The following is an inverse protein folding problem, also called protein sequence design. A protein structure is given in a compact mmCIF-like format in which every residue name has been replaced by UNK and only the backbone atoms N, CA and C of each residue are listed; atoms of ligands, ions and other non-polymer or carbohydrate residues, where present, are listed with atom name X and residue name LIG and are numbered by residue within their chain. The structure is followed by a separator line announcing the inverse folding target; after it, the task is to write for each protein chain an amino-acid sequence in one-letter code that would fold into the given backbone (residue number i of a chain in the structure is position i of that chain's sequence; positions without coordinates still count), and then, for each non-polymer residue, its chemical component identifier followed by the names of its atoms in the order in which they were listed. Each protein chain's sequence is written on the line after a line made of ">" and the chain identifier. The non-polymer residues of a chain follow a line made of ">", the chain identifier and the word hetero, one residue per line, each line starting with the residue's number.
data_IF_992959824362
#
_entry.id   IF_992959824362
#
_cell.length_a   1.000
_cell.length_b   1.000
_cell.length_c   1.000
_cell.angle_alpha   90.00
_cell.angle_beta   90.00
_cell.angle_gamma   90.00
#
_symmetry.space_group_name_H-M   'P 1'
#
loop_
_entity.id
_entity.type
_entity.pdbx_description
1 polymer ?
#
# COMPACT_ATOMS: atom_id res chain seq x y z
N UNK A 1 -12.18 -35.66 14.60
CA UNK A 1 -12.04 -35.15 13.30
C UNK A 1 -11.25 -33.72 13.46
N UNK A 2 -9.95 -34.01 12.51
CA UNK A 2 -9.13 -32.64 12.58
C UNK A 2 -9.86 -31.32 11.46
N UNK A 3 -9.73 -29.87 11.83
CA UNK A 3 -10.47 -29.04 11.58
C UNK A 3 -9.62 -28.68 9.90
N UNK A 4 -10.93 -28.92 8.72
CA UNK A 4 -10.28 -28.80 7.78
C UNK A 4 -10.37 -27.45 7.01
N UNK A 5 -10.41 -26.40 7.93
CA UNK A 5 -10.37 -24.55 6.95
C UNK A 5 -8.92 -24.72 8.48
N UNK A 6 -8.49 -23.79 7.16
CA UNK A 6 -7.13 -23.36 7.79
C UNK A 6 -7.60 -21.29 8.24
N UNK A 7 -7.74 -21.19 8.93
CA UNK A 7 -8.12 -19.77 8.82
C UNK A 7 -7.15 -18.65 8.77
N UNK A 8 -7.45 -17.63 8.00
CA UNK A 8 -6.67 -16.74 7.70
C UNK A 8 -6.47 -15.38 8.64
N UNK A 9 -5.02 -14.97 8.92
CA UNK A 9 -4.96 -13.81 9.48
C UNK A 9 -6.28 -13.05 10.22
N UNK A 10 -7.30 -12.59 8.81
CA UNK A 10 -8.17 -11.74 9.18
C UNK A 10 -9.81 -12.55 9.59
N UNK A 11 -9.31 -13.67 9.18
CA UNK A 11 -10.78 -14.49 10.01
C UNK A 11 -10.38 -14.37 11.51
N UNK A 12 -9.28 -15.10 11.90
CA UNK A 12 -8.57 -14.93 13.11
C UNK A 12 -9.09 -13.55 14.08
N UNK A 13 -9.03 -12.66 13.34
CA UNK A 13 -8.68 -11.09 14.01
C UNK A 13 -10.32 -10.87 14.25
N UNK A 14 -11.37 -11.29 12.89
CA UNK A 14 -12.50 -11.16 13.40
C UNK A 14 -13.14 -11.75 14.12
N UNK A 15 -12.96 -12.93 14.80
CA UNK A 15 -12.90 -14.06 15.72
C UNK A 15 -12.77 -13.25 17.13
N UNK A 16 -11.66 -12.89 17.39
CA UNK A 16 -11.08 -12.03 18.61
C UNK A 16 -11.96 -10.83 18.52
N UNK A 17 -12.29 -10.19 17.49
CA UNK A 17 -13.34 -9.19 17.99
C UNK A 17 -14.54 -9.59 18.34
N UNK A 18 -15.31 -10.39 17.81
CA UNK A 18 -16.53 -10.91 18.24
C UNK A 18 -16.18 -11.44 19.31
N UNK A 19 -15.66 -12.21 20.17
CA UNK A 19 -15.36 -13.02 21.31
C UNK A 19 -14.86 -11.85 22.47
N UNK A 20 -14.72 -10.69 22.02
CA UNK A 20 -14.41 -9.64 22.55
C UNK A 20 -15.63 -8.32 22.86
N UNK A 21 -16.24 -8.31 22.00
CA UNK A 21 -17.66 -7.98 22.22
C UNK A 21 -18.97 -8.70 22.93
N UNK A 22 -18.58 -10.24 23.01
CA UNK A 22 -19.02 -11.08 23.65
C UNK A 22 -19.00 -11.00 25.10
N UNK A 23 -17.65 -10.15 25.44
CA UNK A 23 -17.59 -9.53 26.80
C UNK A 23 -16.15 -10.86 27.56
N UNK A 24 -15.52 -11.69 26.51
CA UNK A 24 -14.54 -12.47 26.94
C UNK A 24 -13.28 -11.30 26.95
N UNK A 25 -12.42 -12.19 28.52
CA UNK A 25 -10.89 -11.42 28.19
C UNK A 25 -10.24 -12.24 27.47
N UNK A 26 -9.27 -11.42 27.74
CA UNK A 26 -8.04 -12.49 26.60
C UNK A 26 -7.48 -13.21 26.66
N UNK A 27 -7.37 -13.96 28.22
CA UNK A 27 -7.13 -15.51 28.15
C UNK A 27 -8.17 -15.93 27.62
N UNK A 28 -9.50 -16.26 28.34
CA UNK A 28 -10.36 -16.71 27.86
C UNK A 28 -10.45 -16.66 26.10
N UNK A 29 -10.39 -15.80 25.92
CA UNK A 29 -10.15 -15.58 24.17
C UNK A 29 -9.15 -16.38 23.48
N UNK A 30 -7.78 -16.39 24.10
CA UNK A 30 -6.78 -17.58 23.91
C UNK A 30 -7.04 -18.87 23.94
N UNK A 31 -7.55 -19.38 24.97
CA UNK A 31 -7.75 -20.73 25.33
C UNK A 31 -9.05 -21.01 24.39
N UNK A 32 -10.19 -20.46 23.63
CA UNK A 32 -11.04 -20.87 23.06
C UNK A 32 -10.73 -20.63 21.84
N UNK A 33 -9.47 -19.88 21.04
CA UNK A 33 -8.78 -20.39 19.82
C UNK A 33 -8.28 -20.79 20.11
N UNK A 34 -7.82 -21.42 20.94
CA UNK A 34 -6.22 -22.62 21.25
C UNK A 34 -7.11 -23.83 20.74
N UNK A 35 -8.07 -24.14 20.94
CA UNK A 35 -9.06 -25.29 21.39
C UNK A 35 -10.12 -25.73 20.25
N UNK A 36 -9.90 -24.44 19.36
CA UNK A 36 -10.71 -24.48 18.10
C UNK A 36 -9.82 -24.32 17.11
N UNK A 37 -8.46 -23.60 17.09
CA UNK A 37 -7.70 -23.57 15.79
C UNK A 37 -6.67 -24.36 16.11
N UNK A 38 -6.22 -24.71 17.33
CA UNK A 38 -5.29 -25.64 17.42
C UNK A 38 -3.71 -24.37 17.18
N UNK A 39 -2.86 -25.14 16.48
CA UNK A 39 -1.87 -25.07 15.64
C UNK A 39 -2.10 -23.45 14.69
N UNK A 40 -3.10 -23.21 14.36
CA UNK A 40 -3.79 -21.98 13.64
C UNK A 40 -4.00 -20.78 14.65
N UNK A 41 -4.30 -20.68 15.64
CA UNK A 41 -4.47 -19.87 16.81
C UNK A 41 -3.37 -18.72 16.84
N UNK A 42 -3.77 -17.61 17.52
CA UNK A 42 -3.13 -15.99 17.41
C UNK A 42 -2.55 -16.56 18.83
N UNK A 43 -1.03 -16.43 18.54
CA UNK A 43 -0.22 -15.93 20.41
C UNK A 43 -1.46 -14.94 21.20
N UNK A 44 -1.00 -15.33 22.82
CA UNK A 44 -1.52 -14.51 23.56
C UNK A 44 -1.19 -13.26 23.28
N UNK A 45 0.23 -12.80 22.95
CA UNK A 45 0.37 -11.09 22.77
C UNK A 45 -0.34 -10.67 21.64
N UNK A 46 -0.68 -11.38 20.50
CA UNK A 46 -1.27 -11.19 19.33
C UNK A 46 -2.82 -10.55 19.70
N UNK A 47 -3.47 -11.53 20.72
CA UNK A 47 -4.94 -11.18 20.82
C UNK A 47 -4.56 -9.99 21.74
N UNK A 48 -3.92 -9.71 22.66
CA UNK A 48 -3.63 -9.02 23.76
C UNK A 48 -3.28 -7.44 22.59
N UNK A 49 -2.43 -7.34 21.59
CA UNK A 49 -2.51 -6.79 20.59
C UNK A 49 -3.65 -6.31 20.00
N UNK A 50 -4.66 -7.16 19.74
CA UNK A 50 -6.07 -6.94 18.88
C UNK A 50 -7.07 -6.27 20.29
N UNK A 51 -6.96 -6.71 21.28
CA UNK A 51 -7.66 -6.14 22.40
C UNK A 51 -7.72 -5.07 22.54
N UNK A 52 -6.67 -4.53 22.52
CA UNK A 52 -6.05 -2.97 22.93
C UNK A 52 -6.31 -1.89 21.97
N UNK A 53 -6.42 -2.25 20.46
CA UNK A 53 -7.02 -1.62 19.44
C UNK A 53 -8.30 -1.46 19.70
N UNK A 54 -8.76 -2.64 20.17
CA UNK A 54 -10.54 -2.58 20.29
C UNK A 54 -11.01 -1.66 21.34
N UNK A 55 -10.27 -1.48 21.95
CA UNK A 55 -10.44 -0.63 23.37
C UNK A 55 -10.53 0.72 23.09
N UNK A 56 -9.52 1.00 21.97
CA UNK A 56 -9.75 2.42 21.87
C UNK A 56 -10.43 2.68 20.30
N UNK A 57 -11.46 1.77 19.96
CA UNK A 57 -12.26 1.86 19.06
C UNK A 57 -11.84 2.08 17.51
N UNK A 58 -10.57 1.37 17.77
CA UNK A 58 -9.84 0.93 16.41
C UNK A 58 -10.23 -0.06 15.82
N UNK A 59 -11.20 -0.17 14.87
CA UNK A 59 -11.20 -1.49 14.53
C UNK A 59 -10.85 -1.46 12.90
N UNK A 60 -10.45 -0.77 12.73
CA UNK A 60 -9.66 -0.41 11.35
C UNK A 60 -8.64 -1.80 10.86
N UNK A 61 -9.05 -1.88 10.04
CA UNK A 61 -8.29 -3.46 9.40
C UNK A 61 -6.41 -2.98 9.05
N UNK A 62 -6.19 -1.74 9.33
CA UNK A 62 -4.79 -1.00 8.53
C UNK A 62 -4.47 -0.58 9.70
N UNK A 63 -2.96 -1.46 10.48
CA UNK A 63 -1.82 -0.67 10.05
C UNK A 63 -1.25 -0.93 8.53
N UNK A 64 -1.43 0.45 7.78
CA UNK A 64 -1.40 0.19 6.57
C UNK A 64 -0.85 -1.38 5.88
N UNK A 65 -1.89 -2.13 5.39
CA UNK A 65 -1.83 -3.05 4.28
C UNK A 65 -0.66 -2.73 3.33
N UNK A 66 0.42 -3.40 4.04
CA UNK A 66 1.93 -3.69 2.52
C UNK A 66 0.61 -4.65 1.15
N UNK A 67 0.59 -3.78 0.61
CA UNK A 67 -0.22 -4.01 -0.24
C UNK A 67 0.92 -5.81 -1.02
N UNK A 68 0.44 -6.33 -0.69
CA UNK A 68 0.86 -7.80 -1.04
C UNK A 68 0.62 -7.82 -2.66
N UNK A 69 1.80 -7.93 -3.32
CA UNK A 69 1.99 -7.66 -4.88
C UNK A 69 1.38 -8.85 -4.98
N UNK A 70 0.61 -9.95 -4.51
CA UNK A 70 0.29 -11.20 -4.95
C UNK A 70 -1.54 -11.14 -5.22
N UNK A 71 -1.71 -10.39 -4.23
CA UNK A 71 -3.19 -10.12 -4.22
C UNK A 71 -4.04 -9.20 -5.20
N UNK A 72 -3.15 -8.23 -5.86
CA UNK A 72 -3.12 -7.33 -7.02
C UNK A 72 -3.39 -8.45 -8.04
N UNK A 73 -4.21 -8.39 -8.88
CA UNK A 73 -4.38 -9.13 -10.13
C UNK A 73 -3.81 -9.06 -11.41
N UNK A 74 -2.26 -8.27 -11.50
CA UNK A 74 -1.39 -9.05 -11.08
C UNK A 74 -0.90 -8.49 -12.84
N UNK A 75 -1.05 -7.67 -13.74
CA UNK A 75 -0.12 -7.01 -14.81
C UNK A 75 0.98 -5.98 -14.02
N UNK A 76 2.01 -7.03 -13.63
CA UNK A 76 3.40 -6.56 -13.42
C UNK A 76 3.79 -6.01 -14.70
N UNK A 77 4.06 -4.84 -14.85
CA UNK A 77 4.93 -4.42 -16.06
C UNK A 77 6.29 -4.69 -15.75
N UNK A 78 7.21 -5.16 -16.76
CA UNK A 78 8.39 -5.46 -16.07
C UNK A 78 9.05 -4.30 -16.83
N UNK A 79 9.88 -3.53 -15.44
CA UNK A 79 10.73 -2.16 -15.99
C UNK A 79 12.05 -2.89 -15.73
N UNK A 80 12.77 -2.30 -16.93
CA UNK A 80 14.53 -2.17 -16.71
C UNK A 80 14.91 -1.15 -15.50
N UNK A 81 16.17 -1.79 -15.13
CA UNK A 81 16.87 -1.49 -14.06
C UNK A 81 17.57 -0.34 -15.01
N UNK A 82 17.60 1.01 -13.89
CA UNK A 82 18.13 2.49 -14.50
C UNK A 82 17.27 3.09 -15.55
N UNK A 83 16.52 2.62 -15.99
CA UNK A 83 15.49 3.54 -17.05
C UNK A 83 14.85 4.31 -16.73
N UNK A 84 15.03 5.34 -16.06
CA UNK A 84 13.84 6.83 -15.89
C UNK A 84 13.18 7.39 -17.16
N UNK A 85 13.83 6.86 -18.20
CA UNK A 85 13.30 6.98 -19.60
C UNK A 85 11.98 6.79 -19.75
N UNK A 86 12.06 5.53 -19.04
CA UNK A 86 10.96 4.95 -19.83
C UNK A 86 9.94 4.70 -18.30
N UNK A 87 9.99 5.49 -17.18
CA UNK A 87 8.96 5.64 -15.94
C UNK A 87 7.99 7.10 -16.32
N UNK A 88 6.78 6.63 -16.23
CA UNK A 88 6.43 8.11 -16.98
C UNK A 88 6.48 9.21 -15.21
N UNK A 89 6.82 8.44 -14.43
CA UNK A 89 6.81 9.36 -12.99
C UNK A 89 8.40 10.42 -13.33
N UNK A 90 9.04 9.81 -13.45
CA UNK A 90 10.46 10.39 -13.63
C UNK A 90 10.64 11.02 -15.17
N UNK A 91 10.08 10.48 -16.14
CA UNK A 91 10.56 11.79 -17.19
C UNK A 91 9.39 12.71 -17.54
N UNK A 92 8.15 12.53 -16.56
CA UNK A 92 7.21 13.54 -17.10
C UNK A 92 6.89 14.40 -15.71
N UNK A 93 6.30 13.72 -14.50
CA UNK A 93 5.46 13.98 -13.56
C UNK A 93 6.42 14.97 -12.70
N UNK A 94 7.68 14.28 -12.03
CA UNK A 94 8.93 15.06 -11.36
C UNK A 94 10.05 15.93 -12.01
N UNK A 95 9.79 15.86 -13.58
CA UNK A 95 10.54 16.96 -14.50
C UNK A 95 9.50 18.09 -14.12
N UNK A 96 8.54 18.14 -14.19
CA UNK A 96 7.32 19.27 -14.56
C UNK A 96 7.30 19.98 -12.48
N UNK A 97 6.66 18.70 -11.81
CA UNK A 97 7.38 19.47 -10.55
C UNK A 97 8.47 19.94 -10.33
N UNK A 98 9.46 19.36 -10.47
CA UNK A 98 10.63 20.08 -9.67
C UNK A 98 10.83 21.54 -10.60
N UNK A 99 10.43 21.60 -11.54
CA UNK A 99 10.42 22.91 -12.52
C UNK A 99 9.34 23.89 -11.71
N UNK A 100 8.06 23.42 -11.73
CA UNK A 100 7.05 24.02 -10.31
C UNK A 100 8.27 24.25 -9.45
N UNK A 101 8.30 23.54 -8.35
CA UNK A 101 9.24 24.16 -7.07
C UNK A 101 10.77 24.57 -7.08
N UNK A 102 11.13 24.95 -8.40
CA UNK A 102 12.38 25.33 -8.83
C UNK A 102 12.29 27.19 -7.90
N UNK A 103 13.60 27.10 -7.03
CA UNK A 103 13.08 28.71 -6.31
C UNK A 103 12.72 28.68 -5.60
N UNK A 104 11.47 27.90 -5.12
CA UNK A 104 10.85 28.01 -3.66
C UNK A 104 11.60 27.51 -2.28
N UNK A 105 11.20 28.59 -1.66
CA UNK A 105 11.60 27.98 -0.27
C UNK A 105 10.79 27.39 0.74
N UNK A 106 11.12 26.82 1.29
CA UNK A 106 9.67 26.12 2.07
C UNK A 106 10.19 26.06 4.28
N UNK A 107 10.14 26.58 4.75
CA UNK A 107 9.81 27.00 6.06
C UNK A 107 9.91 25.30 6.51
N UNK A 108 8.12 25.01 6.37
CA UNK A 108 7.86 24.11 7.05
C UNK A 108 7.34 22.53 6.35
N UNK A 109 6.90 21.72 6.60
CA UNK A 109 6.42 20.80 6.04
C UNK A 109 4.87 21.48 5.22
N UNK A 110 3.95 22.00 6.15
CA UNK A 110 3.11 22.20 5.38
C UNK A 110 2.98 23.22 4.33
N UNK A 111 4.10 24.04 4.25
CA UNK A 111 4.53 24.68 3.31
C UNK A 111 4.55 23.65 2.15
N UNK A 112 5.42 22.69 1.82
CA UNK A 112 5.77 21.77 1.08
C UNK A 112 4.53 20.74 0.56
N UNK A 113 3.37 20.74 1.76
CA UNK A 113 2.36 20.05 1.37
C UNK A 113 1.46 21.20 0.37
N UNK A 114 1.33 22.00 0.74
CA UNK A 114 0.58 23.04 0.07
C UNK A 114 1.07 23.30 -1.26
N UNK A 115 2.01 23.49 -1.76
CA UNK A 115 2.37 23.51 -3.06
C UNK A 115 2.41 22.43 -3.77
N UNK A 116 2.54 21.01 -3.12
CA UNK A 116 2.34 19.86 -4.06
C UNK A 116 0.51 19.93 -3.77
N UNK A 117 -0.46 19.87 -3.09
CA UNK A 117 -1.38 20.14 -3.74
C UNK A 117 -2.06 21.15 -4.53
N UNK A 118 -1.11 22.48 -4.56
CA UNK A 118 -1.42 23.33 -5.68
C UNK A 118 -0.59 22.61 -6.66
N UNK A 119 0.16 21.81 -6.91
CA UNK A 119 0.99 21.57 -8.24
C UNK A 119 -0.21 20.50 -8.80
N UNK A 120 -0.72 20.15 -8.16
CA UNK A 120 -1.40 18.56 -8.65
C UNK A 120 -2.99 19.47 -8.64
N UNK A 121 -3.14 20.12 -8.25
CA UNK A 121 -4.60 20.74 -8.22
C UNK A 121 -4.67 21.70 -9.59
N UNK A 122 -3.25 22.01 -10.20
CA UNK A 122 -3.30 22.78 -11.77
C UNK A 122 -3.42 21.54 -12.65
N UNK A 123 -2.87 20.60 -12.44
CA UNK A 123 -2.75 20.13 -13.50
C UNK A 123 -4.16 19.26 -14.12
N UNK A 124 -4.48 18.84 -15.38
CA UNK A 124 -5.52 19.14 -15.88
C UNK A 124 -5.30 17.46 -16.09
N UNK A 125 -6.94 16.59 -16.46
CA UNK A 125 -6.23 15.00 -16.80
C UNK A 125 -5.63 14.60 -18.28
N UNK A 126 -5.43 15.52 -19.33
CA UNK A 126 -4.23 15.32 -20.29
C UNK A 126 -3.09 15.20 -19.62
N UNK A 127 -3.12 16.14 -18.81
CA UNK A 127 -1.33 16.42 -18.58
C UNK A 127 -0.99 14.63 -18.28
N UNK A 128 -1.60 13.94 -17.51
CA UNK A 128 -1.40 12.78 -17.47
C UNK A 128 -1.72 11.75 -18.25
N UNK A 129 -2.81 12.30 -19.13
CA UNK A 129 -3.11 11.17 -20.51
C UNK A 129 -1.87 11.41 -21.54
N UNK A 130 -1.17 12.55 -21.37
CA UNK A 130 -0.08 12.74 -22.45
C UNK A 130 1.36 11.96 -22.15
N UNK A 131 1.21 11.66 -21.02
CA UNK A 131 2.72 11.37 -20.45
C UNK A 131 2.52 9.66 -20.81
N UNK A 132 1.74 9.10 -20.59
CA UNK A 132 1.29 7.43 -21.43
C UNK A 132 1.20 7.27 -22.47
N UNK A 133 0.26 8.40 -23.45
CA UNK A 133 0.73 8.08 -24.61
C UNK A 133 2.07 7.93 -25.14
N UNK A 134 3.11 8.65 -24.62
CA UNK A 134 4.22 8.81 -25.41
C UNK A 134 5.07 7.63 -25.12
N UNK A 135 4.98 6.71 -24.05
CA UNK A 135 5.64 6.08 -23.10
C UNK A 135 5.66 4.31 -24.95
N UNK A 136 4.77 4.39 -25.57
CA UNK A 136 5.17 3.78 -26.50
C UNK A 136 6.16 4.02 -27.75
N UNK A 137 6.19 5.39 -27.59
CA UNK A 137 7.08 6.09 -28.59
C UNK A 137 8.34 5.81 -28.09
N UNK A 138 8.00 6.09 -26.35
CA UNK A 138 9.57 5.79 -25.52
C UNK A 138 10.14 4.26 -25.71
N UNK A 139 9.17 3.26 -25.76
CA UNK A 139 9.82 2.21 -26.42
C UNK A 139 10.48 1.56 -27.42
N UNK A 140 10.13 2.05 -28.33
CA UNK A 140 10.32 2.02 -29.48
C UNK A 140 11.88 2.89 -29.66
N UNK A 141 12.27 3.89 -29.28
CA UNK A 141 13.45 4.76 -29.24
C UNK A 141 14.55 3.86 -28.63
N UNK A 142 14.26 2.93 -26.96
CA UNK A 142 15.25 2.50 -26.56
C UNK A 142 15.46 1.09 -27.10
N UNK A 143 14.19 0.56 -28.30
CA UNK A 143 14.54 -0.55 -28.92
C UNK A 143 15.40 -0.56 -30.01
N UNK A 144 15.60 1.00 -30.95
CA UNK A 144 16.24 1.57 -31.19
C UNK A 144 17.38 1.67 -31.37
N UNK A 145 17.86 2.33 -29.87
CA UNK A 145 19.04 2.51 -29.81
C UNK A 145 19.41 1.36 -28.68
N UNK A 146 19.06 -0.01 -29.05
CA UNK A 146 19.87 -1.49 -28.20
C UNK A 146 19.88 -0.82 -26.92
N UNK A 147 19.00 -0.57 -26.24
CA UNK A 147 18.90 -0.34 -25.03
C UNK A 147 19.74 0.67 -24.28
N UNK A 148 20.56 1.51 -24.74
CA UNK A 148 20.91 3.14 -24.47
C UNK A 148 20.02 4.38 -24.87
N UNK A 149 20.10 4.69 -23.70
CA UNK A 149 19.62 6.28 -24.05
C UNK A 149 19.41 6.95 -25.00
N UNK A 150 18.18 7.73 -25.03
CA UNK A 150 17.80 8.65 -26.22
C UNK A 150 17.81 9.82 -25.92
#
# INVERSE_FOLDING_TARGET
>A
MPNAFIPNNFHLRNVVLFLFLSGLNVKDIHEKLTATYDTNAPSQTTIYRYVARYKEEDYSFEGEPKLNWKDMDGTYYPHPPYSPDLAPSDYHLFRHLSHCLRGQNFKDRKDVESALKGFFGSQIAEFYRADIHVLPGRWKKTANANGNYF
#
